data_IF_175399372947
#
_entry.id   IF_175399372947
#
_cell.length_a   1.000
_cell.length_b   1.000
_cell.length_c   1.000
_cell.angle_alpha   90.00
_cell.angle_beta   90.00
_cell.angle_gamma   90.00
#
_symmetry.space_group_name_H-M   'P 1'
#
loop_
_entity.id
_entity.type
_entity.pdbx_description
1 polymer ?
#
# COMPACT_ATOMS: atom_id res chain seq x y z
N UNK A 1 39.44 31.42 -71.92
CA UNK A 1 40.23 30.30 -70.46
C UNK A 1 39.12 30.58 -69.67
N UNK A 2 37.94 29.24 -69.55
CA UNK A 2 37.08 29.30 -68.91
C UNK A 2 37.29 27.86 -68.35
N UNK A 3 37.17 28.17 -66.73
CA UNK A 3 36.53 27.44 -65.93
C UNK A 3 37.25 27.09 -64.61
N UNK A 4 36.58 27.90 -63.57
CA UNK A 4 36.02 27.34 -61.89
C UNK A 4 36.06 26.35 -61.73
N UNK A 5 36.87 24.82 -61.39
CA UNK A 5 35.83 23.31 -61.36
C UNK A 5 34.80 23.86 -59.26
N UNK A 6 33.86 23.82 -59.24
CA UNK A 6 33.64 23.71 -58.10
C UNK A 6 33.81 22.13 -57.60
N UNK A 7 34.25 21.97 -56.69
CA UNK A 7 34.31 20.94 -55.55
C UNK A 7 33.02 20.70 -55.00
N UNK A 8 31.68 19.88 -55.91
CA UNK A 8 30.60 19.82 -55.51
C UNK A 8 31.07 18.40 -54.07
N UNK A 9 31.37 18.93 -53.01
CA UNK A 9 31.09 17.88 -51.82
C UNK A 9 29.94 17.20 -52.21
N UNK A 10 29.70 15.29 -51.99
CA UNK A 10 28.00 14.51 -51.82
C UNK A 10 27.35 15.23 -50.53
N UNK A 11 26.81 15.37 -50.35
CA UNK A 11 25.32 15.72 -49.22
C UNK A 11 26.12 14.05 -49.08
N UNK A 12 26.63 13.74 -48.00
CA UNK A 12 25.99 12.46 -47.66
C UNK A 12 24.78 12.25 -46.94
N UNK A 13 23.66 11.86 -47.80
CA UNK A 13 22.51 10.53 -47.44
C UNK A 13 21.88 10.59 -46.33
N UNK A 14 21.15 11.11 -45.71
CA UNK A 14 19.74 10.55 -44.81
C UNK A 14 20.36 9.37 -43.53
N UNK A 15 21.00 9.65 -42.56
CA UNK A 15 20.81 8.31 -41.88
C UNK A 15 19.85 8.21 -41.67
N UNK A 16 19.42 6.78 -42.38
CA UNK A 16 18.19 6.12 -42.06
C UNK A 16 19.46 4.76 -41.05
N UNK A 17 19.08 5.06 -39.83
CA UNK A 17 19.31 3.91 -39.05
C UNK A 17 18.65 3.25 -39.11
N UNK A 18 19.01 1.89 -39.92
CA UNK A 18 18.20 0.44 -39.92
C UNK A 18 18.09 0.29 -38.74
N UNK A 19 16.56 0.05 -38.03
CA UNK A 19 15.86 -0.45 -36.69
C UNK A 19 16.85 -1.60 -36.58
N UNK A 20 17.19 -2.12 -35.70
CA UNK A 20 18.06 -3.37 -35.08
C UNK A 20 17.27 -4.30 -34.94
N UNK A 21 17.75 -5.51 -35.67
CA UNK A 21 16.19 -6.94 -36.40
C UNK A 21 16.22 -7.18 -34.79
N UNK A 22 16.17 -6.60 -33.74
CA UNK A 22 16.05 -7.31 -32.61
C UNK A 22 14.79 -6.35 -31.78
N UNK A 23 14.51 -5.40 -33.06
CA UNK A 23 13.36 -3.90 -32.30
C UNK A 23 11.91 -5.00 -32.23
N UNK A 24 10.70 -4.65 -31.24
CA UNK A 24 9.94 -4.62 -31.12
C UNK A 24 8.92 -3.38 -31.91
N UNK A 25 7.92 -4.16 -32.09
CA UNK A 25 7.20 -2.63 -33.24
C UNK A 25 6.27 -2.64 -32.41
N UNK A 26 5.97 -1.55 -31.64
CA UNK A 26 4.76 -0.90 -30.56
C UNK A 26 3.47 -0.56 -31.14
N UNK A 27 2.67 -1.17 -31.10
CA UNK A 27 1.10 -1.15 -31.90
C UNK A 27 0.19 0.07 -31.38
N UNK A 28 -0.18 0.63 -31.71
CA UNK A 28 -1.09 1.65 -31.73
C UNK A 28 -1.87 1.62 -30.23
N UNK A 29 -2.44 0.15 -30.14
CA UNK A 29 -2.94 -0.18 -28.60
C UNK A 29 -2.16 0.16 -27.36
N UNK A 30 -0.56 -0.11 -27.25
CA UNK A 30 0.49 0.10 -26.96
C UNK A 30 0.80 1.52 -26.42
N UNK A 31 0.80 2.43 -27.39
CA UNK A 31 0.75 3.15 -27.22
C UNK A 31 -0.44 4.48 -26.88
N UNK A 32 -1.57 3.63 -26.89
CA UNK A 32 -2.80 4.72 -26.01
C UNK A 32 -3.20 4.37 -25.17
N UNK A 33 -2.68 2.86 -24.66
CA UNK A 33 -2.51 2.26 -23.06
C UNK A 33 -1.45 2.69 -22.50
N UNK A 34 0.21 3.61 -22.87
CA UNK A 34 0.59 3.87 -22.03
C UNK A 34 0.24 5.01 -21.70
N UNK A 35 -0.21 6.03 -22.92
CA UNK A 35 -0.61 7.47 -22.59
C UNK A 35 -1.73 7.49 -21.69
N UNK A 36 -2.51 6.89 -21.78
CA UNK A 36 -3.64 6.98 -20.66
C UNK A 36 -3.52 6.40 -19.52
N UNK A 37 -2.65 5.53 -19.12
CA UNK A 37 -1.84 5.41 -17.90
C UNK A 37 -1.12 6.46 -17.07
N UNK A 38 -0.23 7.01 -18.48
CA UNK A 38 0.59 8.41 -17.97
C UNK A 38 -0.53 9.31 -17.48
N UNK A 39 -1.36 10.05 -18.05
CA UNK A 39 -2.32 10.78 -17.96
C UNK A 39 -3.22 10.64 -16.77
N UNK A 40 -3.80 9.30 -16.57
CA UNK A 40 -4.52 9.17 -15.24
C UNK A 40 -3.85 9.71 -14.09
N UNK A 41 -1.91 9.20 -13.83
CA UNK A 41 -1.20 9.32 -12.80
C UNK A 41 -0.93 10.79 -12.79
N UNK A 42 -0.86 11.55 -13.62
CA UNK A 42 -0.53 12.57 -13.79
C UNK A 42 -1.26 13.75 -12.65
N UNK A 43 -0.69 14.67 -12.21
CA UNK A 43 -1.60 15.21 -10.49
C UNK A 43 -2.60 16.12 -11.15
N UNK A 44 -3.61 16.29 -10.45
CA UNK A 44 -5.06 16.70 -11.16
C UNK A 44 -4.83 18.29 -10.82
N UNK A 45 -4.21 18.54 -9.53
CA UNK A 45 -4.26 19.54 -8.50
C UNK A 45 -3.37 20.76 -9.19
N UNK A 46 -2.28 20.60 -10.18
CA UNK A 46 -1.24 21.27 -10.85
C UNK A 46 -1.81 21.29 -12.29
N UNK A 47 -2.44 22.85 -12.57
CA UNK A 47 -2.08 22.93 -13.98
C UNK A 47 -0.92 23.02 -14.86
N UNK A 48 -0.04 22.24 -13.99
CA UNK A 48 1.60 22.60 -14.43
C UNK A 48 2.41 20.63 -14.47
N UNK A 49 1.76 19.66 -15.40
CA UNK A 49 2.13 18.40 -15.64
C UNK A 49 3.46 18.23 -14.92
N UNK A 50 3.84 17.61 -14.32
CA UNK A 50 5.47 17.01 -14.03
C UNK A 50 6.01 16.30 -15.00
N UNK A 51 5.96 16.83 -16.32
CA UNK A 51 6.17 16.11 -17.72
C UNK A 51 7.30 15.28 -17.56
N UNK A 52 8.19 15.51 -16.78
CA UNK A 52 9.75 14.10 -16.48
C UNK A 52 8.57 12.58 -15.84
N UNK A 53 7.84 13.54 -14.82
CA UNK A 53 7.37 11.65 -14.41
C UNK A 53 6.23 11.22 -15.42
N UNK A 54 5.69 11.88 -16.00
CA UNK A 54 4.65 11.51 -16.96
C UNK A 54 5.14 11.03 -18.17
N UNK A 55 6.48 11.51 -18.24
CA UNK A 55 7.23 10.76 -19.59
C UNK A 55 7.92 9.17 -19.06
N UNK A 56 8.65 9.55 -18.03
CA UNK A 56 9.03 8.33 -17.51
C UNK A 56 8.14 7.13 -16.98
N UNK A 57 6.70 7.39 -16.40
CA UNK A 57 5.83 6.46 -16.60
C UNK A 57 5.27 5.81 -17.83
N UNK A 58 4.97 6.54 -18.95
CA UNK A 58 4.73 6.29 -20.21
C UNK A 58 6.12 5.52 -21.04
N UNK A 59 7.30 5.97 -20.55
CA UNK A 59 8.06 5.04 -21.33
C UNK A 59 8.07 3.83 -20.74
N UNK A 60 7.66 3.54 -19.37
CA UNK A 60 8.04 2.19 -18.69
C UNK A 60 6.94 1.80 -18.88
N UNK A 61 5.43 2.13 -19.28
CA UNK A 61 4.47 1.41 -19.69
C UNK A 61 4.61 0.90 -21.35
N UNK A 62 5.43 1.41 -22.33
CA UNK A 62 5.86 1.05 -23.61
C UNK A 62 7.26 -0.36 -23.06
N UNK A 63 7.66 0.53 -22.57
CA UNK A 63 9.24 -0.97 -21.99
C UNK A 63 8.59 -2.11 -21.56
N UNK A 64 6.93 -2.32 -20.76
CA UNK A 64 6.49 -3.49 -20.34
C UNK A 64 6.03 -3.92 -21.72
N UNK A 65 5.26 -3.29 -22.57
CA UNK A 65 4.33 -3.97 -23.75
C UNK A 65 5.15 -4.34 -24.60
N UNK A 66 6.48 -4.23 -24.82
CA UNK A 66 7.46 -4.47 -25.92
C UNK A 66 7.63 -5.31 -25.25
N UNK A 67 8.32 -5.90 -23.85
CA UNK A 67 9.15 -6.77 -23.22
C UNK A 67 8.17 -7.88 -23.23
N UNK A 68 6.84 -7.95 -23.31
CA UNK A 68 5.96 -8.34 -23.04
C UNK A 68 5.59 -9.66 -24.60
N UNK A 69 5.72 -8.62 -25.49
CA UNK A 69 5.42 -8.93 -26.45
C UNK A 69 6.98 -9.54 -27.15
N UNK A 70 8.14 -8.89 -26.60
CA UNK A 70 9.67 -9.72 -26.86
C UNK A 70 9.55 -11.24 -26.26
N UNK A 71 9.18 -11.59 -25.63
CA UNK A 71 8.73 -12.92 -24.72
C UNK A 71 7.93 -13.57 -25.08
N UNK A 72 6.78 -13.26 -25.86
CA UNK A 72 5.91 -14.12 -26.54
C UNK A 72 6.37 -14.83 -27.61
N UNK A 73 7.34 -13.98 -28.28
CA UNK A 73 7.50 -14.24 -29.80
C UNK A 73 8.65 -15.30 -29.69
N UNK A 74 9.56 -14.84 -28.87
CA UNK A 74 10.97 -16.21 -28.56
C UNK A 74 10.50 -17.56 -27.30
N UNK A 75 9.64 -16.89 -26.53
CA UNK A 75 9.55 -17.88 -25.20
C UNK A 75 8.10 -17.71 -24.68
N UNK A 76 6.95 -18.47 -25.54
CA UNK A 76 5.65 -18.79 -25.09
C UNK A 76 5.59 -19.23 -24.08
N UNK A 77 6.81 -20.54 -24.23
CA UNK A 77 6.55 -21.30 -22.61
C UNK A 77 6.41 -20.71 -21.43
N UNK A 78 6.99 -19.53 -21.24
CA UNK A 78 7.14 -18.49 -20.23
C UNK A 78 5.53 -17.68 -20.02
N UNK A 79 5.35 -18.07 -18.71
CA UNK A 79 4.30 -17.05 -18.18
C UNK A 79 4.75 -15.89 -17.65
N UNK A 80 3.95 -15.15 -18.45
CA UNK A 80 4.51 -13.42 -17.65
C UNK A 80 2.87 -13.17 -16.83
N UNK A 81 3.75 -12.46 -15.29
CA UNK A 81 2.44 -12.20 -14.40
C UNK A 81 2.58 -10.43 -14.09
N UNK A 82 1.86 -9.92 -14.15
CA UNK A 82 2.32 -8.15 -13.96
C UNK A 82 1.40 -7.78 -13.24
N UNK A 83 0.07 -8.70 -12.11
CA UNK A 83 -0.79 -8.59 -11.19
C UNK A 83 0.14 -7.46 -10.45
N UNK A 84 1.12 -7.48 -9.37
CA UNK A 84 2.53 -7.07 -8.55
C UNK A 84 2.79 -5.78 -9.27
N UNK A 85 3.13 -5.58 -10.37
CA UNK A 85 3.83 -4.58 -11.21
C UNK A 85 3.66 -3.72 -10.48
N UNK A 86 5.05 -2.84 -10.59
CA UNK A 86 4.89 -1.19 -9.98
C UNK A 86 4.10 -0.44 -10.70
N UNK A 87 4.18 -0.20 -11.89
CA UNK A 87 3.62 0.62 -13.12
C UNK A 87 1.73 0.31 -12.90
N UNK A 88 1.33 -0.65 -12.96
CA UNK A 88 -0.19 -1.08 -12.90
C UNK A 88 -0.31 -0.60 -11.09
N UNK A 89 0.00 -0.22 -10.30
CA UNK A 89 -0.18 0.54 -9.21
C UNK A 89 0.05 2.04 -9.27
N UNK A 90 -0.74 2.58 -8.74
CA UNK A 90 -0.85 3.75 -8.94
C UNK A 90 0.29 4.56 -8.26
N UNK A 91 0.20 4.40 -6.92
CA UNK A 91 1.15 4.60 -5.69
C UNK A 91 2.55 4.65 -6.04
N UNK A 92 2.77 2.97 -6.17
CA UNK A 92 4.25 2.81 -6.57
C UNK A 92 4.60 3.38 -7.96
N UNK A 93 3.72 3.56 -9.05
CA UNK A 93 3.95 3.93 -10.86
C UNK A 93 4.67 5.36 -9.91
N UNK A 94 3.90 6.37 -9.42
CA UNK A 94 4.24 7.85 -9.47
C UNK A 94 5.67 8.11 -8.30
N UNK A 95 6.32 7.11 -8.15
CA UNK A 95 7.41 7.37 -6.86
C UNK A 95 8.76 6.42 -7.23
N UNK A 96 8.14 5.28 -8.25
CA UNK A 96 9.23 4.26 -8.67
C UNK A 96 9.55 4.49 -10.24
N UNK A 97 11.11 4.65 -10.50
CA UNK A 97 11.36 5.44 -12.03
C UNK A 97 11.20 4.08 -13.09
N UNK A 98 10.64 2.66 -12.46
CA UNK A 98 10.91 1.43 -13.31
C UNK A 98 9.87 0.61 -13.18
N UNK A 99 10.00 -0.62 -13.53
CA UNK A 99 8.35 -1.59 -13.52
C UNK A 99 8.91 -2.52 -13.28
N UNK A 100 9.64 -2.91 -11.76
CA UNK A 100 9.69 -3.64 -10.88
C UNK A 100 8.56 -4.35 -10.55
N UNK A 101 8.70 -5.94 -10.07
CA UNK A 101 7.96 -7.05 -9.63
C UNK A 101 7.09 -7.65 -10.48
N UNK A 102 7.51 -7.47 -11.83
CA UNK A 102 7.36 -8.28 -12.80
C UNK A 102 7.60 -9.45 -12.62
N UNK A 103 7.13 -10.63 -13.03
CA UNK A 103 7.32 -11.92 -12.94
C UNK A 103 6.91 -12.69 -14.06
N UNK A 104 8.09 -13.73 -14.02
CA UNK A 104 8.57 -13.94 -15.77
C UNK A 104 8.63 -15.83 -14.97
N UNK A 105 7.99 -16.65 -15.28
CA UNK A 105 7.92 -17.91 -14.69
C UNK A 105 8.36 -17.62 -13.31
N UNK A 106 9.16 -18.14 -12.37
CA UNK A 106 9.73 -18.18 -10.98
C UNK A 106 10.36 -17.37 -10.53
N UNK A 107 10.89 -16.18 -11.75
CA UNK A 107 11.67 -15.37 -11.57
C UNK A 107 10.80 -13.80 -11.38
N UNK A 108 11.28 -12.90 -10.15
CA UNK A 108 11.03 -11.29 -10.65
C UNK A 108 11.88 -10.87 -11.35
N UNK A 109 11.88 -10.00 -12.35
CA UNK A 109 12.18 -9.21 -13.23
C UNK A 109 11.92 -7.44 -12.76
N UNK A 110 12.95 -6.50 -13.10
CA UNK A 110 13.00 -5.49 -13.01
C UNK A 110 13.18 -4.83 -14.71
N UNK A 111 12.09 -3.68 -15.22
CA UNK A 111 12.54 -3.54 -16.28
C UNK A 111 13.03 -1.86 -16.18
N UNK A 112 14.04 -1.69 -16.67
CA UNK A 112 14.51 -0.46 -16.68
C UNK A 112 14.55 0.78 -18.25
N UNK A 113 13.47 1.41 -18.11
CA UNK A 113 13.02 2.00 -19.65
C UNK A 113 14.11 3.73 -19.80
N UNK A 114 14.53 3.84 -20.74
CA UNK A 114 15.16 4.90 -21.53
C UNK A 114 14.38 4.63 -22.66
N UNK A 115 14.51 6.45 -23.04
CA UNK A 115 14.47 6.81 -24.63
C UNK A 115 15.62 6.88 -25.84
N UNK A 116 17.16 7.23 -24.47
CA UNK A 116 18.00 6.99 -25.50
C UNK A 116 19.48 6.54 -24.31
N UNK A 117 20.51 5.57 -25.16
CA UNK A 117 21.55 4.93 -24.59
C UNK A 117 22.97 5.85 -24.50
N UNK A 118 22.18 7.25 -25.72
CA UNK A 118 23.67 8.04 -25.67
C UNK A 118 24.96 8.88 -24.18
N UNK A 119 24.77 9.05 -22.86
CA UNK A 119 24.62 8.95 -21.92
C UNK A 119 25.66 7.41 -21.14
N UNK A 120 25.66 6.67 -21.80
CA UNK A 120 27.10 5.62 -21.23
C UNK A 120 26.28 5.30 -20.34
N UNK A 121 25.52 5.76 -19.56
CA UNK A 121 25.21 5.58 -18.24
C UNK A 121 23.60 5.23 -17.74
N UNK A 122 22.96 4.47 -16.99
CA UNK A 122 21.81 4.05 -16.70
C UNK A 122 21.87 4.34 -15.57
N UNK A 123 20.38 5.25 -15.19
CA UNK A 123 20.30 5.44 -13.31
C UNK A 123 18.86 4.25 -13.36
N UNK A 124 19.43 4.30 -11.82
CA UNK A 124 18.61 2.76 -11.46
C UNK A 124 17.80 3.84 -10.08
N UNK A 125 16.56 3.87 -9.86
CA UNK A 125 15.89 3.90 -8.49
C UNK A 125 16.35 3.34 -7.00
N UNK A 126 16.63 4.04 -6.30
CA UNK A 126 17.59 3.35 -5.08
C UNK A 126 16.61 2.41 -4.44
N UNK A 127 15.14 2.57 -4.90
CA UNK A 127 14.19 1.58 -4.12
C UNK A 127 14.49 -0.17 -5.15
N UNK A 128 14.79 0.30 -5.92
CA UNK A 128 15.40 -1.60 -6.71
C UNK A 128 16.15 -2.12 -6.29
N UNK A 129 17.34 -1.30 -5.54
CA UNK A 129 18.59 -1.44 -5.30
C UNK A 129 18.88 -1.87 -3.98
N UNK A 130 18.05 -1.32 -2.79
CA UNK A 130 18.52 -1.12 -1.61
C UNK A 130 16.84 -2.12 -0.78
N UNK A 131 16.09 -1.72 -1.25
CA UNK A 131 14.57 -2.56 -0.62
C UNK A 131 14.71 -4.00 -1.14
N UNK A 132 14.38 -5.10 -0.66
CA UNK A 132 14.08 -6.29 -0.63
C UNK A 132 12.60 -6.65 -1.35
N UNK A 133 11.83 -5.58 -0.65
CA UNK A 133 10.42 -5.88 -1.48
C UNK A 133 10.68 -5.98 -3.10
N UNK A 134 11.63 -5.03 -3.74
CA UNK A 134 11.89 -4.62 -4.78
C UNK A 134 12.77 -5.21 -5.64
N UNK A 135 13.86 -5.49 -4.82
CA UNK A 135 15.02 -6.13 -5.51
C UNK A 135 14.23 -7.37 -6.71
N UNK A 136 14.91 -7.35 -7.82
CA UNK A 136 14.50 -8.55 -8.81
C UNK A 136 15.81 -9.24 -9.31
N UNK A 137 15.63 -10.45 -9.85
CA UNK A 137 16.70 -11.49 -9.86
C UNK A 137 17.62 -11.04 -11.36
N UNK A 138 17.29 -10.22 -12.16
CA UNK A 138 17.04 -9.43 -13.34
C UNK A 138 17.02 -8.40 -13.56
N UNK A 139 17.66 -7.71 -13.66
CA UNK A 139 17.39 -5.72 -14.30
C UNK A 139 17.67 -6.11 -15.91
N UNK A 140 16.50 -5.35 -16.66
CA UNK A 140 16.75 -5.72 -17.99
C UNK A 140 16.64 -4.20 -18.64
N UNK A 141 17.57 -3.70 -19.54
CA UNK A 141 17.61 -2.34 -19.74
C UNK A 141 16.78 -2.42 -21.21
N UNK A 142 15.70 -1.44 -21.25
CA UNK A 142 15.18 -1.71 -22.77
C UNK A 142 14.75 -0.03 -23.44
N UNK A 143 15.40 -0.05 -24.16
CA UNK A 143 15.58 1.14 -25.28
C UNK A 143 13.82 1.56 -25.81
N UNK A 144 13.58 3.07 -25.56
CA UNK A 144 11.82 3.25 -26.18
C UNK A 144 12.49 3.67 -27.29
N UNK A 145 12.27 3.93 -28.32
CA UNK A 145 12.37 4.68 -29.46
C UNK A 145 11.37 5.21 -29.99
N UNK A 146 10.76 5.98 -29.44
CA UNK A 146 9.44 6.31 -29.37
C UNK A 146 8.98 7.06 -30.62
N UNK A 147 9.46 7.66 -31.53
CA UNK A 147 9.78 8.16 -32.73
C UNK A 147 10.02 7.43 -33.96
N UNK A 148 10.05 6.09 -33.73
CA UNK A 148 10.07 4.84 -34.18
C UNK A 148 8.86 4.00 -34.04
N UNK A 149 8.26 4.56 -32.93
CA UNK A 149 7.26 3.43 -32.40
C UNK A 149 8.00 1.98 -32.32
N UNK A 150 8.84 2.00 -31.88
CA UNK A 150 9.65 0.81 -31.08
C UNK A 150 9.92 1.07 -30.10
N UNK A 151 10.54 -0.21 -29.36
CA UNK A 151 11.57 -0.82 -28.66
C UNK A 151 12.35 -1.87 -28.77
N UNK A 152 13.26 -2.21 -27.85
CA UNK A 152 14.31 -2.96 -27.72
C UNK A 152 15.08 -3.11 -26.46
N UNK A 153 14.64 -4.53 -26.21
CA UNK A 153 15.56 -5.62 -25.11
C UNK A 153 16.58 -4.98 -25.09
N UNK A 154 17.30 -3.91 -24.94
CA UNK A 154 18.79 -3.89 -25.50
C UNK A 154 19.47 -4.85 -24.36
N UNK A 155 20.01 -4.97 -23.04
CA UNK A 155 20.75 -5.59 -22.21
C UNK A 155 20.12 -6.49 -20.84
N UNK A 156 20.76 -7.32 -20.36
CA UNK A 156 20.27 -7.28 -18.61
C UNK A 156 21.39 -7.62 -17.24
N UNK A 157 21.06 -7.62 -16.03
CA UNK A 157 22.09 -7.78 -15.34
C UNK A 157 21.46 -8.49 -14.15
N UNK A 158 22.03 -9.96 -13.71
CA UNK A 158 21.54 -10.15 -12.55
C UNK A 158 21.74 -9.65 -11.66
N UNK A 159 20.64 -9.77 -10.81
CA UNK A 159 21.41 -9.49 -9.13
C UNK A 159 22.84 -9.77 -8.36
N UNK A 160 23.28 -10.61 -8.49
CA UNK A 160 24.47 -11.49 -8.13
C UNK A 160 25.29 -10.84 -8.75
N UNK A 161 24.90 -10.12 -10.16
CA UNK A 161 26.11 -9.69 -11.16
C UNK A 161 26.34 -8.22 -10.54
N UNK A 162 25.47 -7.26 -10.50
CA UNK A 162 24.77 -6.06 -9.55
C UNK A 162 26.12 -6.24 -8.06
N UNK A 163 26.17 -7.14 -7.49
CA UNK A 163 26.63 -6.81 -5.76
C UNK A 163 28.33 -6.88 -6.35
N UNK A 164 28.56 -7.59 -7.31
CA UNK A 164 29.86 -7.79 -7.86
C UNK A 164 30.11 -6.57 -8.60
N UNK A 165 29.71 -5.71 -9.35
CA UNK A 165 29.89 -4.42 -9.45
C UNK A 165 29.29 -3.38 -8.71
N UNK A 166 29.21 -3.60 -7.06
CA UNK A 166 28.02 -2.37 -6.20
C UNK A 166 29.42 -1.18 -6.14
N UNK A 167 30.27 -1.54 -6.37
CA UNK A 167 31.83 -0.08 -6.26
C UNK A 167 31.99 0.32 -7.70
N UNK A 168 31.33 0.31 -8.64
CA UNK A 168 31.08 1.26 -9.58
C UNK A 168 29.68 1.57 -9.75
N UNK A 169 28.99 1.72 -8.85
CA UNK A 169 27.72 2.68 -8.54
C UNK A 169 27.49 3.89 -7.69
N UNK A 170 27.37 4.97 -8.45
CA UNK A 170 27.57 6.01 -7.37
C UNK A 170 26.08 6.38 -7.18
N UNK A 171 25.70 6.78 -5.74
CA UNK A 171 24.46 7.43 -5.36
C UNK A 171 24.24 8.79 -5.93
N UNK A 172 23.30 9.22 -6.73
CA UNK A 172 23.59 10.79 -6.82
C UNK A 172 22.63 11.94 -5.86
N UNK A 173 22.73 12.86 -6.14
CA UNK A 173 21.84 13.39 -5.19
C UNK A 173 20.03 13.04 -5.42
N UNK A 174 19.56 13.21 -6.39
CA UNK A 174 18.15 12.68 -6.72
C UNK A 174 18.07 11.18 -5.98
N UNK A 175 18.71 10.76 -5.24
CA UNK A 175 18.18 9.57 -4.62
C UNK A 175 18.61 8.46 -5.81
N UNK A 176 19.21 8.41 -6.76
CA UNK A 176 19.47 7.63 -7.76
C UNK A 176 20.60 6.71 -7.56
N UNK A 177 20.52 5.51 -8.04
CA UNK A 177 22.16 5.01 -8.49
C UNK A 177 22.82 5.01 -9.98
N UNK A 178 24.00 5.46 -10.78
CA UNK A 178 24.46 5.54 -12.13
C UNK A 178 25.22 4.54 -12.27
N UNK A 179 24.97 3.70 -13.04
CA UNK A 179 25.77 2.45 -12.96
C UNK A 179 25.97 2.46 -14.84
N UNK A 180 27.10 1.79 -15.49
CA UNK A 180 27.47 1.87 -17.00
C UNK A 180 26.69 1.15 -17.59
N UNK A 181 26.72 1.44 -18.98
CA UNK A 181 25.65 0.83 -19.59
C UNK A 181 26.93 -0.39 -19.97
N UNK A 182 27.90 -0.43 -19.90
CA UNK A 182 28.85 -1.65 -20.42
C UNK A 182 28.32 -2.51 -19.17
N UNK A 183 28.09 -2.32 -18.25
CA UNK A 183 27.95 -3.61 -17.00
C UNK A 183 27.19 -4.89 -17.39
N UNK A 184 26.10 -4.05 -18.18
CA UNK A 184 25.00 -4.97 -18.43
C UNK A 184 25.53 -5.94 -19.60
N UNK A 185 25.09 -7.48 -19.50
CA UNK A 185 25.46 -8.55 -20.78
C UNK A 185 24.06 -7.60 -21.93
N UNK A 186 25.41 -7.42 -23.11
CA UNK A 186 24.44 -6.99 -24.23
C UNK A 186 24.08 -7.93 -25.21
N UNK A 187 23.44 -9.09 -24.40
CA UNK A 187 23.26 -10.25 -25.34
C UNK A 187 21.50 -10.61 -24.62
N UNK A 188 20.43 -10.41 -25.19
CA UNK A 188 19.71 -10.69 -24.40
C UNK A 188 18.61 -11.79 -24.51
N UNK A 189 19.32 -12.67 -25.61
CA UNK A 189 19.27 -14.32 -25.57
C UNK A 189 19.64 -15.20 -24.58
N UNK A 190 20.79 -14.66 -23.84
CA UNK A 190 21.16 -14.85 -22.86
C UNK A 190 20.52 -14.76 -21.46
N UNK A 191 19.47 -13.86 -21.46
CA UNK A 191 18.04 -13.76 -20.80
C UNK A 191 17.80 -14.90 -21.11
N UNK A 192 16.70 -14.99 -21.75
CA UNK A 192 16.07 -16.10 -22.26
C UNK A 192 16.37 -17.54 -22.22
N UNK A 193 17.94 -17.86 -22.21
CA UNK A 193 18.40 -19.10 -21.71
C UNK A 193 18.18 -19.14 -19.90
N UNK A 194 19.07 -17.90 -19.37
CA UNK A 194 18.48 -18.22 -17.76
C UNK A 194 17.24 -18.18 -17.28
N UNK A 195 16.41 -17.68 -18.31
CA UNK A 195 14.54 -17.29 -17.18
C UNK A 195 14.39 -18.90 -17.82
N UNK A 196 14.45 -19.87 -18.58
CA UNK A 196 14.02 -21.40 -18.96
C UNK A 196 15.06 -22.59 -18.36
N UNK A 197 16.26 -22.36 -18.13
CA UNK A 197 17.37 -23.21 -17.64
C UNK A 197 17.96 -22.89 -16.28
N UNK A 198 17.80 -21.47 -15.64
CA UNK A 198 18.38 -21.77 -14.39
C UNK A 198 16.72 -22.39 -13.12
N UNK A 199 17.59 -22.68 -12.18
CA UNK A 199 16.80 -22.58 -11.09
C UNK A 199 16.89 -21.39 -10.42
N UNK A 200 15.95 -20.93 -9.96
CA UNK A 200 15.72 -19.79 -9.13
C UNK A 200 16.29 -19.32 -8.00
N UNK A 201 16.74 -20.67 -6.98
CA UNK A 201 17.54 -20.70 -6.20
C UNK A 201 18.96 -20.41 -6.41
N UNK A 202 19.43 -20.06 -7.60
CA UNK A 202 20.73 -20.20 -8.28
C UNK A 202 21.14 -18.31 -8.22
N UNK A 203 20.01 -17.58 -8.04
CA UNK A 203 20.06 -16.04 -7.62
C UNK A 203 19.31 -15.85 -6.53
N UNK A 204 20.18 -15.82 -5.37
CA UNK A 204 19.33 -15.81 -4.09
C UNK A 204 19.19 -13.63 -3.49
N UNK A 205 17.92 -13.95 -3.20
CA UNK A 205 17.66 -12.54 -3.13
C UNK A 205 17.52 -12.19 -1.65
N UNK A 206 17.43 -10.82 -0.96
CA UNK A 206 17.89 -10.63 0.00
C UNK A 206 16.59 -11.25 1.29
N UNK A 207 16.44 -11.47 2.20
CA UNK A 207 15.22 -11.74 2.98
C UNK A 207 14.51 -10.18 3.37
N UNK A 208 12.82 -10.61 2.97
CA UNK A 208 12.26 -9.04 3.48
C UNK A 208 12.24 -8.85 4.94
N UNK A 209 12.81 -8.15 5.59
CA UNK A 209 12.96 -7.82 6.75
C UNK A 209 11.17 -8.02 8.00
N UNK A 210 11.53 -8.34 8.76
CA UNK A 210 9.92 -8.88 9.43
C UNK A 210 9.90 -7.57 10.52
N UNK A 211 10.56 -6.42 10.43
CA UNK A 211 10.90 -5.63 11.57
C UNK A 211 10.13 -3.90 11.47
N UNK A 212 9.33 -4.34 9.79
CA UNK A 212 9.01 -3.13 8.88
C UNK A 212 8.41 -2.28 9.94
N UNK A 213 7.17 -3.25 11.05
CA UNK A 213 6.14 -2.55 11.46
C UNK A 213 7.45 -1.36 12.85
N UNK A 214 8.55 -1.59 13.08
CA UNK A 214 8.76 -1.31 13.90
C UNK A 214 9.73 -0.36 14.27
N UNK A 215 10.54 -0.50 12.28
CA UNK A 215 11.00 0.67 11.71
C UNK A 215 9.74 2.25 11.85
N UNK A 216 8.72 1.56 11.06
CA UNK A 216 7.83 3.09 11.05
C UNK A 216 7.08 3.33 12.19
N UNK A 217 7.42 2.32 13.17
CA UNK A 217 7.16 2.97 14.83
C UNK A 217 8.14 4.20 15.48
N UNK A 218 8.83 4.10 15.00
CA UNK A 218 10.48 4.47 15.27
C UNK A 218 10.50 6.15 14.26
N UNK A 219 9.54 6.01 13.45
CA UNK A 219 9.93 7.30 12.53
C UNK A 219 8.59 7.81 12.71
N UNK A 220 7.93 7.70 13.40
CA UNK A 220 6.20 8.10 13.44
C UNK A 220 6.28 10.13 13.09
N UNK A 221 6.80 10.04 14.48
CA UNK A 221 6.98 11.39 15.28
C UNK A 221 7.74 12.60 13.97
N UNK A 222 8.87 11.67 13.12
CA UNK A 222 9.06 12.88 12.67
C UNK A 222 8.55 12.58 11.06
N UNK A 223 7.82 11.91 10.61
CA UNK A 223 6.53 11.65 9.86
C UNK A 223 6.17 13.04 9.63
N UNK A 224 5.29 12.96 10.94
CA UNK A 224 4.11 13.57 11.06
C UNK A 224 4.53 15.14 11.36
N UNK A 225 6.14 15.46 11.81
CA UNK A 225 6.21 16.61 11.58
C UNK A 225 6.66 17.14 9.98
N UNK A 226 6.83 16.23 9.14
CA UNK A 226 6.78 16.68 7.38
C UNK A 226 5.79 16.53 6.66
N UNK A 227 4.49 16.47 7.40
CA UNK A 227 3.14 16.37 7.14
C UNK A 227 3.25 17.54 6.07
N UNK A 228 3.42 19.12 6.26
CA UNK A 228 3.32 19.99 5.41
C UNK A 228 3.84 19.91 4.74
N UNK A 229 4.98 19.35 4.18
CA UNK A 229 5.80 19.20 3.40
C UNK A 229 5.59 17.38 2.07
N UNK A 230 5.62 16.64 2.46
CA UNK A 230 4.40 15.76 2.31
C UNK A 230 3.21 16.03 1.11
N UNK A 231 2.46 17.22 1.89
CA UNK A 231 1.30 17.73 1.02
C UNK A 231 1.38 18.56 -0.15
N UNK A 232 2.63 18.92 -0.23
CA UNK A 232 2.95 19.53 -1.67
C UNK A 232 3.57 18.75 -2.75
N UNK A 233 2.22 18.54 -4.19
CA UNK A 233 2.50 17.55 -5.04
C UNK A 233 3.55 18.23 -5.99
N UNK A 234 4.24 19.06 -5.73
CA UNK A 234 5.73 19.76 -6.68
C UNK A 234 6.67 19.26 -6.14
N UNK A 235 7.26 18.75 -4.96
CA UNK A 235 8.50 18.11 -4.33
C UNK A 235 7.71 16.25 -4.34
N UNK A 236 9.46 15.91 -4.69
CA UNK A 236 9.63 14.66 -4.77
C UNK A 236 10.10 13.96 -3.06
N UNK A 237 9.63 12.61 -3.30
CA UNK A 237 9.61 12.34 -2.08
C UNK A 237 11.22 11.94 -1.61
N UNK A 238 11.98 11.96 -2.13
CA UNK A 238 13.30 12.05 -2.39
C UNK A 238 13.99 13.37 -1.60
N UNK A 239 13.30 14.43 -1.84
CA UNK A 239 13.79 15.58 -1.41
C UNK A 239 13.16 15.92 0.03
N UNK A 240 11.94 15.11 0.50
CA UNK A 240 11.30 15.32 1.85
C UNK A 240 11.85 15.05 2.92
N UNK A 241 12.19 13.25 2.75
CA UNK A 241 12.21 12.08 3.13
C UNK A 241 13.72 11.95 3.21
N UNK A 242 14.16 11.64 4.80
CA UNK A 242 15.86 10.93 4.44
C UNK A 242 15.08 9.06 3.82
N UNK A 243 16.52 8.16 4.25
CA UNK A 243 16.11 7.07 3.47
C UNK A 243 15.89 6.04 4.48
N UNK A 244 15.96 6.31 5.62
CA UNK A 244 14.95 5.31 6.42
C UNK A 244 13.36 5.95 6.63
N UNK A 245 13.26 6.79 6.49
CA UNK A 245 11.69 7.61 6.17
C UNK A 245 11.17 7.20 4.97
N UNK A 246 11.70 7.04 3.73
CA UNK A 246 11.08 6.96 2.82
C UNK A 246 10.96 5.18 2.88
N UNK A 247 12.41 4.21 3.53
CA UNK A 247 12.48 3.20 3.66
C UNK A 247 10.92 2.75 4.25
N UNK A 248 9.90 3.38 5.16
CA UNK A 248 9.51 2.96 6.04
C UNK A 248 7.91 3.41 5.01
N UNK A 249 7.99 4.06 4.30
CA UNK A 249 6.76 4.57 3.61
C UNK A 249 6.42 3.71 2.42
N UNK A 250 7.99 3.23 1.61
CA UNK A 250 7.71 2.40 0.71
C UNK A 250 6.95 0.98 0.87
N UNK A 251 7.63 0.83 2.14
CA UNK A 251 7.08 -0.87 2.44
C UNK A 251 6.13 -1.37 3.30
N UNK A 252 5.38 0.07 3.58
CA UNK A 252 3.40 0.16 3.96
C UNK A 252 2.72 0.51 2.60
N UNK A 253 2.06 -0.70 1.66
CA UNK A 253 1.36 0.14 0.74
C UNK A 253 0.35 0.93 1.27
N UNK A 254 -0.44 0.76 2.51
CA UNK A 254 -1.31 1.47 2.85
C UNK A 254 -0.64 3.06 3.30
N UNK A 255 0.76 3.17 3.91
CA UNK A 255 1.32 4.84 3.44
C UNK A 255 1.86 5.34 2.61
N UNK A 256 1.70 4.17 1.48
CA UNK A 256 2.55 5.13 0.47
C UNK A 256 1.00 5.26 -0.38
N UNK A 257 -0.07 4.63 -0.32
CA UNK A 257 -1.25 4.95 -0.81
C UNK A 257 -1.77 6.57 -0.45
N UNK A 258 -2.03 6.34 1.08
CA UNK A 258 -2.28 7.63 1.46
C UNK A 258 -1.31 8.90 1.39
N UNK A 259 -0.15 8.56 0.85
CA UNK A 259 0.94 10.08 0.57
C UNK A 259 0.76 10.28 -0.92
N UNK A 260 0.34 9.27 -1.75
CA UNK A 260 0.17 9.39 -3.05
C UNK A 260 -1.60 9.88 -2.90
N UNK A 261 -2.20 9.91 -2.23
CA UNK A 261 -3.53 10.11 -2.09
C UNK A 261 -3.89 11.70 -1.43
N UNK A 262 -2.96 11.84 -0.58
CA UNK A 262 -2.59 13.23 -0.22
C UNK A 262 -1.87 14.21 -1.08
N UNK A 263 -1.39 13.71 -2.06
CA UNK A 263 -0.61 14.87 -3.08
C UNK A 263 -1.62 15.39 -4.28
N UNK A 264 -2.55 13.66 -4.08
CA UNK A 264 -3.33 13.76 -5.81
C UNK A 264 -4.31 14.46 -5.22
N UNK A 265 -4.80 15.54 -4.26
CA UNK A 265 -6.24 15.79 -3.49
C UNK A 265 -7.26 14.55 -4.03
N UNK A 266 -7.20 13.20 -4.05
CA UNK A 266 -8.04 12.46 -3.61
C UNK A 266 -8.96 12.21 -2.87
N UNK A 267 -8.27 13.24 -1.51
CA UNK A 267 -9.10 12.80 -0.01
C UNK A 267 -10.29 12.95 0.12
N UNK A 268 -11.15 11.68 0.68
CA UNK A 268 -12.83 11.91 0.55
C UNK A 268 -13.14 13.44 1.68
N UNK A 269 -14.50 13.80 1.01
CA UNK A 269 -14.68 15.20 1.90
C UNK A 269 -14.81 15.19 3.17
N UNK A 270 -14.98 13.45 3.86
CA UNK A 270 -15.12 13.37 4.97
C UNK A 270 -14.08 12.96 5.58
N UNK A 271 -12.41 13.14 4.99
CA UNK A 271 -11.60 12.79 5.77
C UNK A 271 -11.58 13.56 7.50
N UNK A 272 -10.86 12.99 8.53
CA UNK A 272 -9.98 13.38 9.13
C UNK A 272 -8.98 14.48 9.04
N UNK A 273 -8.18 15.30 9.73
CA UNK A 273 -7.45 16.16 9.56
C UNK A 273 -6.47 15.71 9.39
N UNK A 274 -5.18 15.49 8.33
CA UNK A 274 -4.38 14.93 7.76
C UNK A 274 -3.49 14.10 8.82
N UNK A 275 -3.28 14.91 9.57
CA UNK A 275 -2.41 14.65 11.24
C UNK A 275 -3.30 13.54 11.45
N UNK A 276 -3.92 13.22 12.20
CA UNK A 276 -5.11 12.80 12.91
C UNK A 276 -5.18 11.25 12.24
N UNK A 277 -5.39 11.74 10.64
CA UNK A 277 -5.36 10.20 9.85
C UNK A 277 -3.81 9.36 10.04
N UNK A 278 -2.79 10.25 9.92
CA UNK A 278 -1.07 9.21 9.92
C UNK A 278 -1.38 8.68 11.32
N UNK A 279 -1.70 9.18 11.96
CA UNK A 279 -1.41 8.82 13.58
C UNK A 279 -2.19 7.59 13.34
N UNK A 280 -3.54 7.41 13.06
CA UNK A 280 -4.64 6.30 13.18
C UNK A 280 -4.21 5.46 12.29
N UNK A 281 -3.75 5.89 11.08
CA UNK A 281 -2.66 5.03 10.16
C UNK A 281 -1.64 4.17 10.69
N UNK A 282 -0.81 4.73 10.87
CA UNK A 282 0.61 4.16 11.56
C UNK A 282 0.11 3.39 13.01
N UNK A 283 -0.69 3.68 13.85
CA UNK A 283 -1.10 2.72 15.02
C UNK A 283 -1.95 1.57 14.44
N UNK A 284 -2.20 1.33 13.37
CA UNK A 284 -3.26 0.39 12.48
C UNK A 284 -2.12 -1.07 11.96
N UNK A 285 -1.00 -0.34 11.49
CA UNK A 285 -0.21 -0.98 11.33
C UNK A 285 1.01 -1.43 12.46
N UNK A 286 1.16 -0.85 12.90
CA UNK A 286 2.63 -0.73 14.01
C UNK A 286 1.52 -1.26 15.79
N UNK A 287 1.02 -1.14 15.72
CA UNK A 287 0.27 -1.72 17.03
C UNK A 287 -0.65 -3.27 16.61
N UNK A 288 0.21 -4.05 17.92
CA UNK A 288 -0.67 -5.64 18.02
C UNK A 288 -2.23 -5.33 17.86
N UNK A 289 -3.02 -6.87 17.15
CA UNK A 289 -4.56 -6.17 17.49
C UNK A 289 -5.06 -7.20 18.03
N UNK A 290 -6.27 -6.63 18.63
CA UNK A 290 -7.24 -7.72 19.25
C UNK A 290 -7.95 -8.74 18.50
N UNK A 291 -7.73 -9.87 18.36
CA UNK A 291 -8.48 -11.10 17.74
C UNK A 291 -9.90 -11.24 18.08
N UNK A 292 -10.80 -10.41 17.33
CA UNK A 292 -12.04 -10.54 17.69
C UNK A 292 -12.05 -11.79 17.01
N UNK A 293 -11.64 -12.34 16.41
CA UNK A 293 -12.51 -13.56 15.77
C UNK A 293 -12.24 -14.42 16.37
N UNK A 294 -11.27 -14.78 17.48
CA UNK A 294 -11.18 -15.74 18.46
C UNK A 294 -12.36 -16.02 19.30
N UNK A 295 -12.94 -14.60 19.76
CA UNK A 295 -14.47 -14.65 20.54
C UNK A 295 -15.43 -15.45 20.14
N UNK A 296 -15.60 -15.95 18.23
CA UNK A 296 -16.52 -16.84 18.74
C UNK A 296 -16.02 -17.95 18.60
N UNK A 297 -15.05 -18.73 19.24
CA UNK A 297 -14.43 -19.76 19.65
C UNK A 297 -14.49 -19.71 21.42
N UNK A 298 -15.15 -18.80 22.06
CA UNK A 298 -15.15 -18.47 23.15
C UNK A 298 -13.99 -18.01 23.95
N UNK A 299 -12.52 -17.63 22.74
CA UNK A 299 -11.16 -17.49 23.35
C UNK A 299 -10.67 -16.30 23.11
N UNK A 300 -10.08 -15.34 24.19
CA UNK A 300 -9.27 -14.46 23.93
C UNK A 300 -8.11 -14.63 23.37
N UNK A 301 -7.22 -14.12 22.87
CA UNK A 301 -6.00 -13.75 22.86
C UNK A 301 -5.22 -13.44 23.88
N UNK A 302 -3.95 -13.57 23.78
CA UNK A 302 -2.73 -12.51 25.01
C UNK A 302 -3.16 -11.21 24.92
N UNK A 303 -3.22 -10.58 24.13
CA UNK A 303 -3.67 -8.97 24.17
C UNK A 303 -4.62 -8.65 24.63
N UNK A 304 -5.70 -9.28 24.30
CA UNK A 304 -7.02 -8.97 24.85
C UNK A 304 -7.21 -9.87 26.62
N UNK A 305 -6.47 -10.41 27.07
CA UNK A 305 -6.27 -10.58 28.50
C UNK A 305 -5.54 -9.89 29.26
N UNK A 306 -4.22 -9.16 28.58
CA UNK A 306 -3.33 -8.43 28.97
C UNK A 306 -4.36 -7.37 29.07
N UNK A 307 -4.76 -6.93 28.48
CA UNK A 307 -6.17 -5.54 28.53
C UNK A 307 -7.39 -5.57 29.42
N UNK A 308 -7.37 -6.88 30.34
CA UNK A 308 -8.39 -7.17 31.30
C UNK A 308 -9.46 -6.87 30.15
N UNK A 309 -10.03 -7.72 29.23
CA UNK A 309 -11.15 -8.11 28.56
C UNK A 309 -11.95 -9.43 29.02
N UNK A 310 -13.09 -9.36 29.00
CA UNK A 310 -13.76 -10.39 29.92
C UNK A 310 -14.30 -10.99 28.52
N UNK A 311 -14.62 -11.86 28.39
CA UNK A 311 -15.71 -13.09 27.20
C UNK A 311 -17.34 -12.13 28.39
N UNK A 312 -18.11 -12.30 27.27
CA UNK A 312 -19.74 -11.90 27.58
C UNK A 312 -20.19 -13.70 27.40
N UNK A 313 -21.37 -14.12 27.79
CA UNK A 313 -22.26 -15.19 27.75
C UNK A 313 -22.51 -15.58 26.61
N UNK A 314 -22.87 -16.72 26.23
CA UNK A 314 -23.18 -17.09 24.89
C UNK A 314 -24.53 -16.36 24.72
N UNK A 315 -25.46 -15.52 23.25
CA UNK A 315 -26.52 -15.17 23.59
C UNK A 315 -27.60 -15.91 23.33
N UNK A 316 -27.74 -17.04 23.77
CA UNK A 316 -28.95 -17.94 24.02
C UNK A 316 -29.45 -18.34 25.24
N UNK A 317 -30.93 -17.77 24.81
CA UNK A 317 -32.02 -17.23 25.81
C UNK A 317 -32.05 -18.25 27.02
N UNK A 318 -31.43 -18.00 28.07
CA UNK A 318 -31.10 -19.31 28.98
C UNK A 318 -32.30 -19.56 29.36
N UNK A 319 -32.98 -20.60 29.91
CA UNK A 319 -33.94 -20.95 31.01
C UNK A 319 -33.47 -21.48 32.20
N UNK A 320 -32.20 -21.24 32.64
CA UNK A 320 -32.02 -21.28 34.02
C UNK A 320 -31.11 -20.58 34.75
N UNK A 321 -31.27 -20.51 36.06
CA UNK A 321 -30.55 -19.57 37.07
C UNK A 321 -29.53 -19.58 37.29
N UNK A 322 -28.57 -19.04 36.47
CA UNK A 322 -26.72 -18.69 36.88
C UNK A 322 -26.92 -17.71 37.61
N UNK A 323 -25.52 -17.31 38.40
CA UNK A 323 -25.51 -16.42 39.81
C UNK A 323 -25.06 -15.13 38.30
N UNK A 324 -26.28 -14.40 38.77
CA UNK A 324 -26.07 -13.31 37.66
C UNK A 324 -25.01 -12.75 38.07
N UNK A 325 -24.23 -11.73 36.86
CA UNK A 325 -23.33 -10.60 36.83
C UNK A 325 -23.58 -9.30 36.39
N UNK A 326 -23.37 -8.42 37.28
CA UNK A 326 -24.10 -7.00 36.45
C UNK A 326 -23.41 -6.54 35.39
N UNK A 327 -22.55 -7.17 34.17
CA UNK A 327 -22.08 -6.22 33.32
C UNK A 327 -23.39 -7.48 32.34
N UNK A 328 -23.13 -8.73 32.76
CA UNK A 328 -24.42 -9.44 31.86
C UNK A 328 -25.11 -9.04 31.85
N UNK A 329 -25.86 -8.66 32.53
CA UNK A 329 -27.11 -7.72 32.69
C UNK A 329 -27.94 -6.82 31.88
N UNK A 330 -26.53 -5.79 31.63
CA UNK A 330 -26.72 -4.18 31.73
C UNK A 330 -26.54 -4.93 30.06
N UNK A 331 -25.67 -5.38 29.45
CA UNK A 331 -25.84 -5.50 28.38
C UNK A 331 -26.81 -6.44 27.55
N UNK A 332 -27.29 -7.20 28.73
CA UNK A 332 -28.30 -7.99 28.06
C UNK A 332 -30.16 -7.04 27.84
N UNK A 333 -29.80 -6.15 29.05
CA UNK A 333 -31.08 -4.80 28.32
C UNK A 333 -30.45 -3.65 27.62
N UNK A 334 -29.52 -3.85 27.23
CA UNK A 334 -28.96 -3.00 25.87
C UNK A 334 -29.13 -3.39 24.67
N UNK A 335 -28.77 -5.15 24.26
CA UNK A 335 -29.45 -5.71 22.97
C UNK A 335 -30.39 -5.54 23.32
N UNK A 336 -31.63 -5.94 24.04
CA UNK A 336 -32.86 -6.02 23.47
C UNK A 336 -33.61 -4.28 23.27
N UNK A 337 -33.20 -3.62 23.65
CA UNK A 337 -32.90 -2.32 23.53
C UNK A 337 -32.39 -2.05 21.58
N UNK A 338 -31.25 -2.66 21.52
CA UNK A 338 -30.95 -2.61 19.78
C UNK A 338 -31.99 -3.39 19.63
N UNK A 339 -32.09 -4.24 19.68
CA UNK A 339 -33.29 -5.43 18.64
C UNK A 339 -34.65 -4.67 18.57
N UNK A 340 -35.04 -3.33 19.27
CA UNK A 340 -36.22 -3.07 19.47
C UNK A 340 -36.37 -1.81 18.36
N UNK A 341 -34.97 -0.94 18.49
CA UNK A 341 -34.36 -0.12 17.21
C UNK A 341 -33.89 -0.80 16.07
N UNK A 342 -34.04 -1.94 15.71
CA UNK A 342 -33.88 -2.65 14.29
C UNK A 342 -32.71 -3.23 14.08
N UNK A 343 -31.48 -2.79 15.20
CA UNK A 343 -30.58 -3.57 15.49
C UNK A 343 -30.53 -5.19 15.77
N UNK A 344 -30.15 -5.79 14.64
CA UNK A 344 -30.39 -7.70 15.07
C UNK A 344 -28.84 -8.09 15.52
N UNK A 345 -28.59 -8.66 16.17
CA UNK A 345 -26.99 -9.20 16.71
C UNK A 345 -27.80 -10.77 16.43
N UNK A 346 -26.91 -11.66 15.56
CA UNK A 346 -27.06 -12.78 15.25
C UNK A 346 -26.88 -13.89 16.69
N UNK A 347 -26.99 -15.13 16.61
CA UNK A 347 -27.28 -15.75 17.65
C UNK A 347 -25.40 -16.23 17.56
N UNK A 348 -25.38 -16.44 16.63
CA UNK A 348 -23.48 -16.96 16.59
C UNK A 348 -22.80 -15.73 16.90
N UNK A 349 -23.35 -14.82 17.11
CA UNK A 349 -22.35 -13.65 17.63
C UNK A 349 -22.16 -13.63 18.90
N UNK A 350 -20.35 -13.37 19.49
CA UNK A 350 -19.55 -13.35 20.80
C UNK A 350 -19.34 -12.38 20.95
N UNK A 351 -19.05 -11.66 21.57
CA UNK A 351 -18.79 -10.24 22.71
C UNK A 351 -17.41 -10.38 23.62
N UNK A 352 -16.98 -9.59 23.94
CA UNK A 352 -16.60 -9.16 25.17
C UNK A 352 -16.63 -7.69 25.97
N UNK A 353 -16.39 -7.55 27.14
CA UNK A 353 -16.76 -6.27 27.23
C UNK A 353 -15.13 -5.55 28.16
N UNK A 354 -14.67 -4.70 28.33
CA UNK A 354 -13.85 -4.02 29.31
C UNK A 354 -13.88 -2.63 30.07
N UNK A 355 -13.94 -2.67 31.29
CA UNK A 355 -13.93 -1.03 32.06
C UNK A 355 -13.24 -0.28 31.74
N UNK A 356 -13.26 0.98 31.14
CA UNK A 356 -12.31 1.99 30.56
C UNK A 356 -11.90 3.21 31.88
N UNK A 357 -11.26 3.83 32.36
CA UNK A 357 -11.21 5.11 32.73
C UNK A 357 -10.98 6.45 31.99
N UNK A 358 -11.59 7.12 31.38
CA UNK A 358 -11.67 8.28 31.24
C UNK A 358 -11.64 9.65 31.87
N UNK A 359 -10.55 10.17 32.28
CA UNK A 359 -11.00 11.76 32.86
C UNK A 359 -11.29 11.34 34.95
N UNK A 360 -10.76 10.16 34.80
CA UNK A 360 -11.64 9.64 36.30
C UNK A 360 -12.62 8.89 36.34
N UNK A 361 -13.28 9.27 34.86
CA UNK A 361 -15.19 8.70 34.48
C UNK A 361 -14.77 7.38 34.43
N UNK A 362 -15.19 6.20 35.10
CA UNK A 362 -15.66 4.97 34.87
C UNK A 362 -16.91 4.65 33.74
N UNK A 363 -15.97 3.96 32.69
CA UNK A 363 -16.84 3.41 31.46
C UNK A 363 -16.60 1.98 31.28
N UNK A 364 -17.02 1.92 30.28
CA UNK A 364 -17.54 -0.02 30.14
C UNK A 364 -17.79 -0.03 28.55
N UNK A 365 -16.78 -0.42 27.94
CA UNK A 365 -16.90 -0.73 26.55
C UNK A 365 -17.33 -2.62 25.97
N UNK A 366 -18.64 -2.44 25.54
CA UNK A 366 -18.83 -3.84 24.78
C UNK A 366 -18.61 -3.71 23.36
N UNK A 367 -17.62 -5.13 23.31
CA UNK A 367 -17.19 -5.37 21.73
C UNK A 367 -18.14 -6.18 21.39
N UNK A 368 -18.71 -6.41 20.41
CA UNK A 368 -19.47 -7.75 19.68
C UNK A 368 -19.41 -7.96 18.30
N UNK A 369 -18.89 -9.12 18.26
CA UNK A 369 -18.30 -9.67 16.33
C UNK A 369 -18.93 -10.86 15.79
N UNK A 370 -19.10 -11.05 15.05
CA UNK A 370 -19.76 -12.45 14.12
C UNK A 370 -19.16 -11.79 12.80
N UNK A 371 -19.31 -13.26 11.93
CA UNK A 371 -18.86 -13.39 10.22
C UNK A 371 -20.28 -12.81 9.48
N UNK A 372 -20.27 -12.18 8.24
CA UNK A 372 -21.53 -12.32 7.47
C UNK A 372 -20.72 -13.53 6.56
N UNK A 373 -22.05 -14.08 6.49
CA UNK A 373 -22.33 -14.67 5.00
C UNK A 373 -22.86 -14.21 4.03
N UNK A 374 -22.27 -13.65 3.18
CA UNK A 374 -22.56 -13.20 1.82
C UNK A 374 -22.64 -14.22 0.80
N UNK A 375 -23.10 -13.77 -0.52
CA UNK A 375 -23.32 -14.66 -1.70
C UNK A 375 -21.56 -14.10 -2.34
N UNK A 376 -20.68 -13.35 -2.09
CA UNK A 376 -19.65 -12.84 -2.15
C UNK A 376 -18.27 -13.69 -1.95
N UNK A 377 -17.57 -13.89 -2.77
CA UNK A 377 -15.84 -14.57 -2.12
C UNK A 377 -15.52 -13.98 -1.13
N UNK A 378 -15.85 -12.62 -0.95
CA UNK A 378 -14.88 -11.86 0.26
C UNK A 378 -15.43 -12.09 1.39
N UNK A 379 -14.87 -12.52 2.62
CA UNK A 379 -15.44 -12.91 3.49
C UNK A 379 -15.18 -11.77 4.66
N UNK A 380 -16.36 -11.13 4.63
CA UNK A 380 -16.63 -10.01 5.95
C UNK A 380 -16.98 -10.52 7.03
N UNK A 381 -17.11 -9.81 8.54
CA UNK A 381 -17.14 -9.89 9.39
C UNK A 381 -17.65 -8.25 9.88
N UNK A 382 -18.61 -8.03 11.08
CA UNK A 382 -18.86 -7.06 11.65
C UNK A 382 -18.17 -7.06 13.28
N UNK A 383 -18.09 -5.90 13.75
CA UNK A 383 -17.86 -5.31 14.82
C UNK A 383 -18.80 -3.91 15.42
N UNK A 384 -19.83 -4.69 16.60
CA UNK A 384 -20.83 -3.65 16.88
C UNK A 384 -20.01 -2.99 18.15
N UNK A 385 -19.86 -2.07 19.05
CA UNK A 385 -19.02 -1.42 20.15
C UNK A 385 -20.29 -0.50 20.38
N UNK A 386 -20.39 -0.51 21.93
CA UNK A 386 -21.76 -0.16 22.87
C UNK A 386 -20.39 0.40 23.99
N UNK A 387 -20.46 1.78 24.11
CA UNK A 387 -19.97 2.65 25.17
C UNK A 387 -20.81 3.09 25.70
N UNK A 388 -20.88 2.56 27.03
CA UNK A 388 -22.05 2.78 28.51
C UNK A 388 -21.31 3.08 29.58
N UNK A 389 -21.94 3.71 30.85
CA UNK A 389 -20.94 3.91 31.99
C UNK A 389 -21.71 2.62 33.04
N UNK A 390 -20.69 2.37 33.69
CA UNK A 390 -21.33 0.88 34.60
C UNK A 390 -22.35 1.69 35.57
N UNK A 391 -23.59 0.22 35.50
CA UNK A 391 -24.95 0.25 36.06
C UNK A 391 -25.87 1.13 35.46
N UNK A 392 -25.50 1.69 34.05
CA UNK A 392 -26.48 2.17 33.40
C UNK A 392 -26.72 3.56 33.74
N UNK A 393 -26.13 3.93 34.43
CA UNK A 393 -25.91 5.69 34.54
C UNK A 393 -25.88 6.54 33.05
N UNK A 394 -26.30 7.52 33.36
CA UNK A 394 -26.20 8.60 32.21
C UNK A 394 -24.46 8.82 31.92
N UNK A 395 -24.36 8.77 30.53
CA UNK A 395 -22.73 9.05 30.24
C UNK A 395 -22.67 10.87 30.28
N UNK A 396 -21.38 10.89 30.21
CA UNK A 396 -21.01 12.52 30.34
C UNK A 396 -21.31 12.84 29.10
N UNK A 397 -21.82 14.43 28.71
CA UNK A 397 -21.82 15.14 27.86
C UNK A 397 -20.96 15.43 27.46
N UNK A 398 -20.89 15.19 25.72
CA UNK A 398 -19.75 15.62 25.08
C UNK A 398 -18.42 14.14 24.72
N UNK A 399 -19.35 13.35 25.44
CA UNK A 399 -18.57 11.97 24.99
C UNK A 399 -18.42 11.57 23.57
N UNK A 400 -17.69 11.51 23.19
CA UNK A 400 -17.37 10.48 21.38
C UNK A 400 -16.80 9.65 21.28
N UNK A 401 -17.50 8.63 20.59
CA UNK A 401 -16.97 7.49 20.45
C UNK A 401 -16.60 7.15 18.80
N UNK A 402 -15.48 6.68 18.27
CA UNK A 402 -14.42 7.09 16.94
C UNK A 402 -14.10 5.65 16.59
N UNK A 403 -14.80 5.34 15.57
CA UNK A 403 -14.19 4.49 14.60
C UNK A 403 -13.55 4.75 13.38
N UNK A 404 -12.12 3.71 12.70
CA UNK A 404 -11.38 3.98 12.10
C UNK A 404 -10.97 2.94 11.43
N UNK A 405 -10.49 2.95 10.19
CA UNK A 405 -9.94 2.18 9.65
C UNK A 405 -8.70 2.30 8.92
N UNK A 406 -8.07 1.95 7.79
CA UNK A 406 -6.66 2.49 6.54
C UNK A 406 -7.75 3.27 5.67
N UNK A 407 -8.78 3.49 5.32
CA UNK A 407 -9.22 4.35 4.70
C UNK A 407 -9.97 5.72 5.38
N UNK A 408 -10.74 5.67 6.66
CA UNK A 408 -10.72 7.21 7.28
C UNK A 408 -11.09 6.99 8.33
N UNK A 409 -11.86 7.89 8.98
CA UNK A 409 -13.41 7.13 9.75
C UNK A 409 -14.46 6.85 9.40
N UNK A 410 -14.72 5.47 9.89
CA UNK A 410 -15.99 5.07 9.55
C UNK A 410 -17.48 5.66 10.04
N UNK A 411 -16.99 5.79 11.57
CA UNK A 411 -18.19 6.35 12.39
C UNK A 411 -17.44 7.35 13.53
N UNK A 412 -18.30 8.83 13.66
CA UNK A 412 -18.08 9.26 14.88
C UNK A 412 -19.61 9.50 15.33
N UNK A 413 -19.82 9.24 16.71
CA UNK A 413 -20.76 9.11 17.41
C UNK A 413 -20.71 9.80 18.62
N UNK A 414 -20.98 11.15 18.93
CA UNK A 414 -21.29 12.08 20.30
C UNK A 414 -22.91 12.23 20.65
N UNK A 415 -22.74 12.64 22.60
CA UNK A 415 -23.52 12.96 23.09
C UNK A 415 -23.70 14.49 23.01
N UNK A 416 -24.67 14.49 22.74
CA UNK A 416 -24.91 16.22 22.95
C UNK A 416 -25.88 16.52 24.11
N UNK A 417 -25.33 17.63 24.83
CA UNK A 417 -25.42 18.06 26.39
C UNK A 417 -26.85 17.84 26.73
N UNK A 418 -27.72 17.77 26.09
CA UNK A 418 -29.53 17.39 26.02
C UNK A 418 -29.61 15.51 26.60
N UNK A 419 -28.96 15.26 25.65
CA UNK A 419 -29.13 13.83 25.66
C UNK A 419 -28.91 12.67 27.48
N UNK A 420 -30.05 12.23 27.73
CA UNK A 420 -29.93 11.33 28.84
C UNK A 420 -29.64 9.70 28.51
N UNK A 421 -29.22 9.62 27.59
CA UNK A 421 -28.70 8.21 26.91
C UNK A 421 -27.81 7.54 27.81
N UNK A 422 -28.00 6.52 28.40
CA UNK A 422 -27.08 5.35 29.47
C UNK A 422 -26.24 4.93 28.29
N UNK A 423 -25.89 5.04 26.92
CA UNK A 423 -25.03 4.10 26.37
C UNK A 423 -25.06 5.07 24.61
N UNK A 424 -24.32 4.90 24.09
CA UNK A 424 -23.89 5.01 22.46
C UNK A 424 -23.64 3.79 22.00
N UNK A 425 -23.54 3.73 20.78
CA UNK A 425 -23.08 2.38 19.52
C UNK A 425 -23.15 2.60 18.42
N UNK A 426 -22.11 1.99 17.66
CA UNK A 426 -21.76 1.92 16.19
C UNK A 426 -21.53 0.59 15.56
N UNK A 427 -21.97 0.55 14.67
CA UNK A 427 -21.54 -1.09 13.68
C UNK A 427 -20.68 -1.29 12.91
N UNK A 428 -19.45 -1.16 12.59
CA UNK A 428 -18.95 -1.39 11.46
C UNK A 428 -18.85 -2.63 10.89
N UNK A 429 -18.55 -2.72 9.62
CA UNK A 429 -18.47 -4.12 8.68
C UNK A 429 -17.39 -4.13 8.16
N UNK A 430 -16.44 -4.83 7.62
CA UNK A 430 -15.25 -4.77 7.23
C UNK A 430 -14.72 -6.36 6.55
N UNK A 431 -13.86 -6.59 5.51
CA UNK A 431 -13.02 -7.63 5.21
C UNK A 431 -12.76 -8.37 6.32
N UNK A 432 -12.08 -10.04 6.19
CA UNK A 432 -11.31 -10.00 7.29
C UNK A 432 -9.87 -10.02 7.68
N UNK A 433 -9.14 -8.93 6.90
CA UNK A 433 -7.89 -8.75 6.73
C UNK A 433 -7.62 -7.12 6.76
N UNK A 434 -8.82 -6.62 7.04
CA UNK A 434 -9.22 -5.17 7.73
C UNK A 434 -9.05 -5.18 9.16
N UNK A 435 -8.72 -4.07 10.07
CA UNK A 435 -8.94 -3.14 11.10
C UNK A 435 -9.50 -2.15 11.31
N UNK A 436 -9.79 -2.25 12.47
CA UNK A 436 -10.66 -1.01 13.20
C UNK A 436 -9.79 -0.58 14.47
N UNK A 437 -9.46 0.71 14.41
CA UNK A 437 -9.03 1.59 15.45
C UNK A 437 -10.24 2.08 16.25
N UNK A 438 -10.44 1.71 17.64
CA UNK A 438 -11.35 2.51 18.43
C UNK A 438 -11.11 3.29 19.26
N UNK A 439 -11.32 4.77 19.36
CA UNK A 439 -10.94 5.48 20.20
C UNK A 439 -12.64 6.24 21.21
N UNK A 440 -12.32 6.79 22.21
CA UNK A 440 -13.23 7.40 23.14
C UNK A 440 -12.34 8.64 23.43
N UNK A 441 -13.24 9.85 23.40
CA UNK A 441 -12.99 11.11 23.86
C UNK A 441 -14.13 11.53 24.45
N UNK A 442 -13.34 12.58 25.37
CA UNK A 442 -14.38 13.56 26.55
C UNK A 442 -13.63 14.69 26.00
N UNK A 443 -14.79 16.06 25.71
CA UNK A 443 -14.07 16.82 25.45
C UNK A 443 -13.05 17.12 24.83
N UNK A 444 -12.64 18.65 24.32
CA UNK A 444 -11.60 18.43 23.23
C UNK A 444 -10.08 18.21 24.29
N UNK A 445 -9.52 16.91 24.53
CA UNK A 445 -7.93 16.81 24.61
C UNK A 445 -7.96 15.44 25.53
N UNK A 446 -9.10 14.89 26.15
CA UNK A 446 -8.78 13.79 26.64
C UNK A 446 -9.44 12.46 25.82
N UNK A 447 -8.41 11.29 25.44
CA UNK A 447 -8.80 10.33 24.52
C UNK A 447 -8.04 9.38 25.02
N UNK A 448 -8.86 7.94 25.15
CA UNK A 448 -8.37 6.55 25.23
C UNK A 448 -8.51 5.62 24.41
N UNK A 449 -7.25 5.50 23.25
CA UNK A 449 -7.11 4.71 22.17
C UNK A 449 -7.50 3.11 22.40
N UNK A 450 -8.44 2.37 22.17
CA UNK A 450 -7.59 1.13 22.20
C UNK A 450 -6.74 0.45 21.36
N UNK A 451 -6.30 -0.57 21.21
CA UNK A 451 -5.48 -1.21 20.52
C UNK A 451 -6.42 -1.40 19.32
N UNK A 452 -6.05 -1.78 17.79
CA UNK A 452 -6.86 -2.15 16.32
C UNK A 452 -7.72 -3.52 16.76
N UNK A 453 -8.60 -3.22 16.49
CA UNK A 453 -9.33 -4.72 16.12
C UNK A 453 -9.29 -5.34 15.10
N UNK A 454 -8.78 -6.79 14.93
CA UNK A 454 -8.96 -7.30 14.01
C UNK A 454 -9.70 -9.36 14.10
N UNK A 455 -9.82 -9.53 12.96
CA UNK A 455 -10.69 -10.86 12.89
C UNK A 455 -10.00 -12.18 11.88
N UNK A 456 -9.60 -12.86 12.56
CA UNK A 456 -8.50 -13.91 12.41
C UNK A 456 -9.60 -15.13 13.17
N UNK A 457 -9.96 -16.29 12.87
CA UNK A 457 -10.49 -17.36 13.49
C UNK A 457 -9.62 -18.41 14.16
N UNK A 458 -8.18 -18.57 13.73
CA UNK A 458 -6.97 -18.67 14.39
C UNK A 458 -7.16 -20.63 14.37
N UNK A 459 -6.49 -20.69 12.76
CA UNK A 459 -6.35 -22.12 12.13
C UNK A 459 -5.47 -22.84 13.41
#
# INVERSE_FOLDING_TARGET
MNHLTSNILPMSYLDFDDLPTSAIILSDDDIDRAAEISERLSSRKLRIPNRLKEWQVYLNCLALSAFETWLDERAESLTINSDKCTILQPALANFINAVANLQVGEFKVCLIATGSLNDEMVSLPRVIIDLPEFIPHFYVLVEVLEERQSANVYAFLSYQELLERQNLMSLQSDGNYQLPISSFDNNPDRLLLYLRCLEVSAISLPAIPTNRAEILATVQNQLLELLPELQLPERELADILTWEQATAVFTNPELLNWVYTLQQDLQPENNPPANTFLRDLIKLITQPAVNAGRWLGNELDELAKGLSWVLLPSFVPASGMRPMRIPEEEFEVIATQLRQRGLEIPIQARGAYQDILLAGIPLRMYAVTWHLVGESEQREWSLLLILGAPALSSLPADIKLRVSDQTGILDELGLNAESEDAYIFTRVVGNWDEKFLVSVSLMDGVEVNLPPFAFDLGR
#
